data_IF_485770414230
#
_entry.id   IF_485770414230
#
_cell.length_a   1.000
_cell.length_b   1.000
_cell.length_c   1.000
_cell.angle_alpha   90.00
_cell.angle_beta   90.00
_cell.angle_gamma   90.00
#
_symmetry.space_group_name_H-M   'P 1'
#
loop_
_entity.id
_entity.type
_entity.pdbx_description
1 polymer ?
#
# COMPACT_ATOMS: atom_id res chain seq x y z
N UNK A 1 10.32 2.73 2.71
CA UNK A 1 9.46 3.41 3.32
C UNK A 1 7.73 3.22 3.77
N UNK A 2 7.53 2.99 2.23
CA UNK A 2 5.93 2.15 2.19
C UNK A 2 5.63 1.30 3.39
N UNK A 3 6.58 0.23 2.97
CA UNK A 3 6.30 -1.33 3.88
C UNK A 3 6.55 -0.98 5.28
N UNK A 4 6.96 -0.04 6.05
CA UNK A 4 7.59 -0.10 7.41
C UNK A 4 5.96 1.10 7.52
N UNK A 5 5.87 2.14 6.97
CA UNK A 5 4.46 3.14 7.34
C UNK A 5 3.16 2.12 7.30
N UNK A 6 3.03 0.97 6.45
CA UNK A 6 1.28 0.52 6.35
C UNK A 6 1.38 -0.97 7.50
N UNK A 7 2.94 -1.34 7.37
CA UNK A 7 3.17 -2.23 8.53
C UNK A 7 2.53 -1.52 10.20
N UNK A 8 2.98 -0.36 10.23
CA UNK A 8 2.67 0.49 11.56
C UNK A 8 1.54 0.81 11.53
N UNK A 9 0.62 1.05 10.77
CA UNK A 9 -0.56 1.54 10.41
C UNK A 9 -1.58 0.15 10.59
N UNK A 10 -1.50 -0.67 10.28
CA UNK A 10 -2.15 -1.96 10.71
C UNK A 10 -1.66 -2.34 12.20
N UNK A 11 -0.35 -2.02 12.31
CA UNK A 11 0.08 -2.86 14.21
C UNK A 11 -0.90 -1.61 14.65
N UNK A 12 -0.96 -0.56 14.50
CA UNK A 12 -1.87 0.50 15.42
C UNK A 12 -3.23 0.40 15.27
N UNK A 13 -4.10 -0.24 14.11
CA UNK A 13 -5.07 -0.30 13.97
C UNK A 13 -5.93 -1.94 14.30
N UNK A 14 -4.97 -2.50 14.51
CA UNK A 14 -5.55 -4.02 15.19
C UNK A 14 -6.05 -4.83 13.94
N UNK A 15 -7.07 -5.39 14.76
CA UNK A 15 -7.90 -6.64 13.78
C UNK A 15 -9.31 -5.74 12.66
N UNK A 16 -9.44 -4.33 13.08
CA UNK A 16 -10.31 -3.21 12.62
C UNK A 16 -9.18 -2.82 11.00
N UNK A 17 -7.99 -3.18 10.90
CA UNK A 17 -7.32 -2.52 9.70
C UNK A 17 -7.57 -3.80 9.07
N UNK A 18 -7.99 -4.65 9.45
CA UNK A 18 -7.81 -6.05 8.32
C UNK A 18 -9.09 -6.00 7.25
N UNK A 19 -10.28 -5.17 7.92
CA UNK A 19 -11.77 -4.75 7.04
C UNK A 19 -11.09 -4.66 5.40
N UNK A 20 -12.20 -4.80 4.84
CA UNK A 20 -11.45 -4.63 2.91
C UNK A 20 -11.35 -3.17 2.65
N UNK A 21 -12.49 -1.96 3.23
CA UNK A 21 -12.23 -0.52 3.22
C UNK A 21 -11.37 -0.20 4.48
N UNK A 22 -10.48 -0.67 4.85
CA UNK A 22 -9.38 0.03 5.40
C UNK A 22 -8.37 0.46 4.52
N UNK A 23 -8.20 2.07 5.01
CA UNK A 23 -6.91 2.44 4.17
C UNK A 23 -5.64 1.69 4.31
N UNK A 24 -5.57 1.25 5.61
CA UNK A 24 -4.20 0.82 5.15
C UNK A 24 -3.45 -0.51 5.45
N UNK A 25 -4.73 -1.43 5.01
CA UNK A 25 -4.45 -3.09 4.48
C UNK A 25 -4.74 -2.56 2.48
N UNK A 26 -5.25 -1.56 2.19
CA UNK A 26 -5.89 -1.54 0.83
C UNK A 26 -3.92 -1.33 0.54
N UNK A 27 -3.32 -0.19 0.90
CA UNK A 27 -2.04 0.44 0.94
C UNK A 27 -0.58 -0.64 1.16
N UNK A 28 -1.17 -1.53 1.72
CA UNK A 28 -0.48 -2.64 2.38
C UNK A 28 -0.26 -3.40 1.29
N UNK A 29 -1.51 -4.11 0.28
CA UNK A 29 -1.58 -4.82 -0.34
C UNK A 29 -0.82 -4.09 -2.06
N UNK A 30 -1.19 -2.85 -2.20
CA UNK A 30 -0.57 -1.92 -3.54
C UNK A 30 1.34 -2.15 -3.16
N UNK A 31 1.44 -2.05 -1.70
CA UNK A 31 2.31 -1.52 -1.94
C UNK A 31 3.37 -2.87 -1.80
N UNK A 32 2.98 -3.92 -1.82
CA UNK A 32 3.35 -5.07 -2.29
C UNK A 32 3.30 -6.13 -4.20
N UNK A 33 2.28 -4.90 -4.25
CA UNK A 33 2.56 -4.93 -6.16
C UNK A 33 3.49 -4.39 -7.09
N UNK A 34 3.96 -3.18 -5.65
CA UNK A 34 5.10 -2.21 -6.34
C UNK A 34 6.34 -3.25 -6.44
N UNK A 35 6.47 -4.37 -5.24
CA UNK A 35 7.68 -5.30 -5.30
C UNK A 35 7.45 -6.20 -6.33
N UNK A 36 6.85 -6.81 -6.87
CA UNK A 36 6.60 -7.94 -7.21
C UNK A 36 6.47 -7.77 -9.25
N UNK A 37 5.14 -6.94 -8.69
CA UNK A 37 4.26 -6.81 -10.55
C UNK A 37 4.58 -5.31 -11.03
N UNK A 38 5.08 -4.41 -10.53
CA UNK A 38 5.72 -3.25 -11.09
C UNK A 38 6.92 -3.11 -11.51
N UNK A 39 7.15 -3.80 -12.45
CA UNK A 39 8.85 -4.27 -12.90
C UNK A 39 9.39 -3.09 -14.24
N UNK A 40 8.02 -2.27 -14.19
CA UNK A 40 8.87 -1.59 -15.42
C UNK A 40 8.38 -0.03 -14.74
N UNK A 41 9.10 1.40 -15.41
CA UNK A 41 9.30 2.45 -14.76
C UNK A 41 8.09 3.05 -14.99
N UNK A 42 7.59 2.96 -16.00
CA UNK A 42 6.02 3.39 -16.31
C UNK A 42 4.97 2.80 -15.23
N UNK A 43 4.92 1.32 -15.10
CA UNK A 43 3.77 1.31 -13.69
C UNK A 43 4.06 1.34 -12.46
N UNK A 44 5.00 1.69 -12.18
CA UNK A 44 5.18 1.91 -10.95
C UNK A 44 5.35 3.44 -10.82
N UNK A 45 5.63 4.47 -11.83
CA UNK A 45 5.18 5.85 -12.01
C UNK A 45 3.70 6.23 -11.94
N UNK A 46 3.10 5.44 -12.58
CA UNK A 46 1.46 5.65 -12.82
C UNK A 46 1.17 5.35 -11.25
N UNK A 47 1.28 3.90 -10.52
CA UNK A 47 0.67 3.77 -9.53
C UNK A 47 1.18 4.45 -8.13
N UNK A 48 2.43 4.67 -8.34
CA UNK A 48 2.67 5.61 -7.37
C UNK A 48 2.06 6.98 -7.21
N UNK A 49 2.04 7.55 -8.04
CA UNK A 49 0.88 9.25 -8.81
C UNK A 49 -0.54 8.72 -8.51
N UNK A 50 -1.34 7.25 -8.70
CA UNK A 50 -2.15 7.15 -7.97
C UNK A 50 -2.11 7.03 -6.12
N UNK A 51 -1.31 6.88 -5.67
CA UNK A 51 -0.84 6.45 -4.37
C UNK A 51 -1.15 8.01 -3.69
N UNK A 52 0.07 9.06 -4.26
CA UNK A 52 -0.19 10.27 -3.56
C UNK A 52 -1.44 11.08 -3.91
N UNK A 53 -2.48 10.15 -5.27
CA UNK A 53 -3.62 11.31 -5.47
C UNK A 53 -4.89 10.75 -4.31
N UNK A 54 -4.89 10.16 -3.36
CA UNK A 54 -6.06 9.83 -2.48
C UNK A 54 -5.63 9.85 -1.25
#
# INVERSE_FOLDING_TARGET
>A
MLRAATTAAIVAGGGRSMTLDSRAQRLAREGMFLLVQAQTAEARRTHLGALASG
#
